data_IF_183700164880
#
_entry.id   IF_183700164880
#
_cell.length_a   1.000
_cell.length_b   1.000
_cell.length_c   1.000
_cell.angle_alpha   90.00
_cell.angle_beta   90.00
_cell.angle_gamma   90.00
#
_symmetry.space_group_name_H-M   'P 1'
#
loop_
_entity.id
_entity.type
_entity.pdbx_description
1 polymer ?
#
# COMPACT_ATOMS: atom_id res chain seq x y z
N UNK A 1 62.52 33.24 7.58
CA UNK A 1 61.33 33.05 8.16
C UNK A 1 60.85 32.65 7.12
N UNK A 2 60.34 32.52 5.96
CA UNK A 2 59.88 31.94 4.75
C UNK A 2 59.12 30.55 4.38
N UNK A 3 60.14 29.81 4.90
CA UNK A 3 59.91 28.20 4.62
C UNK A 3 59.07 27.41 5.38
N UNK A 4 58.85 27.97 6.78
CA UNK A 4 58.02 27.91 7.53
C UNK A 4 56.45 28.28 7.66
N UNK A 5 56.23 29.32 7.28
CA UNK A 5 54.45 29.12 6.69
C UNK A 5 54.16 29.04 5.74
N UNK A 6 54.82 28.49 4.58
CA UNK A 6 54.76 27.83 3.32
C UNK A 6 54.22 26.48 4.32
N UNK A 7 54.99 25.61 4.71
CA UNK A 7 54.66 24.04 5.15
C UNK A 7 53.12 24.21 5.81
N UNK A 8 53.10 25.32 6.86
CA UNK A 8 51.73 25.53 7.76
C UNK A 8 50.31 25.55 7.04
N UNK A 9 50.74 26.67 5.87
CA UNK A 9 49.34 26.58 4.69
C UNK A 9 49.13 25.58 4.15
N UNK A 10 50.09 24.73 3.42
CA UNK A 10 50.36 23.49 2.67
C UNK A 10 49.50 22.25 4.02
N UNK A 11 49.73 22.43 4.98
CA UNK A 11 48.93 20.98 6.42
C UNK A 11 47.31 22.14 7.01
N UNK A 12 47.35 23.10 6.47
CA UNK A 12 45.98 23.44 6.50
C UNK A 12 44.73 23.58 5.61
N UNK A 13 45.45 23.60 4.38
CA UNK A 13 44.57 23.73 3.17
C UNK A 13 44.10 22.01 2.85
N UNK A 14 45.56 21.08 2.89
CA UNK A 14 45.53 19.43 3.29
C UNK A 14 44.32 18.58 4.14
N UNK A 15 44.73 19.40 5.40
CA UNK A 15 42.95 19.56 6.66
C UNK A 15 42.02 20.12 6.03
N UNK A 16 41.64 21.08 5.48
CA UNK A 16 40.56 21.56 5.18
C UNK A 16 39.91 20.98 3.72
N UNK A 17 40.28 20.22 2.77
CA UNK A 17 40.56 19.00 1.96
C UNK A 17 39.48 18.21 2.92
N UNK A 18 40.45 17.37 3.60
CA UNK A 18 40.11 15.92 4.07
C UNK A 18 38.53 16.41 4.93
N UNK A 19 38.78 17.61 5.47
CA UNK A 19 37.13 17.80 6.05
C UNK A 19 36.46 18.13 5.34
N UNK A 20 36.17 19.06 4.13
CA UNK A 20 35.37 18.43 3.17
C UNK A 20 35.11 17.36 2.58
N UNK A 21 35.52 16.82 2.35
CA UNK A 21 35.90 15.16 1.55
C UNK A 21 34.79 14.51 2.73
N UNK A 22 35.28 14.30 3.90
CA UNK A 22 34.47 13.46 5.04
C UNK A 22 32.81 14.52 5.23
N UNK A 23 32.69 15.78 4.95
CA UNK A 23 31.07 16.17 4.98
C UNK A 23 30.50 15.65 4.01
N UNK A 24 30.90 15.60 2.81
CA UNK A 24 30.47 15.41 1.51
C UNK A 24 30.05 13.45 1.33
N UNK A 25 31.31 12.48 2.11
CA UNK A 25 30.63 11.05 2.43
C UNK A 25 30.07 10.89 3.36
N UNK A 26 29.80 11.85 4.68
CA UNK A 26 28.55 11.67 5.54
C UNK A 26 27.00 12.02 4.77
N UNK A 27 27.37 12.74 4.09
CA UNK A 27 26.08 13.30 3.69
C UNK A 27 25.44 12.10 2.76
N UNK A 28 26.57 11.65 1.67
CA UNK A 28 25.47 10.37 0.69
C UNK A 28 25.66 9.65 1.80
N UNK A 29 26.25 8.79 2.64
CA UNK A 29 26.59 7.85 4.15
C UNK A 29 24.95 7.90 4.35
N UNK A 30 24.22 9.04 5.32
CA UNK A 30 22.88 9.65 5.83
C UNK A 30 21.92 9.39 4.39
N UNK A 31 22.11 10.01 3.41
CA UNK A 31 21.04 9.83 2.57
C UNK A 31 20.84 8.28 1.97
N UNK A 32 22.30 7.20 2.30
CA UNK A 32 21.96 6.05 1.63
C UNK A 32 20.98 5.17 2.98
N UNK A 33 21.63 5.53 4.35
CA UNK A 33 20.73 4.87 5.47
C UNK A 33 19.22 5.33 5.27
N UNK A 34 19.08 7.01 4.99
CA UNK A 34 17.25 6.71 5.25
C UNK A 34 16.58 6.02 4.32
N UNK A 35 17.05 5.97 2.83
CA UNK A 35 16.45 5.55 1.58
C UNK A 35 16.32 3.91 2.23
N UNK A 36 17.48 3.32 2.68
CA UNK A 36 17.55 1.92 3.64
C UNK A 36 16.21 1.77 4.58
N UNK A 37 16.45 2.59 5.20
CA UNK A 37 15.31 2.85 7.03
C UNK A 37 13.95 3.12 5.97
N UNK A 38 13.71 3.53 5.10
CA UNK A 38 12.40 3.68 4.68
C UNK A 38 11.65 2.82 3.86
N UNK A 39 12.87 1.65 3.26
CA UNK A 39 12.54 0.23 2.98
C UNK A 39 12.31 -0.63 4.14
N UNK A 40 12.88 -0.50 4.86
CA UNK A 40 13.08 -1.23 5.83
C UNK A 40 11.04 -0.93 7.18
N UNK A 41 11.18 0.12 6.95
CA UNK A 41 9.62 0.57 7.24
C UNK A 41 8.80 0.08 6.42
N UNK A 42 8.76 0.22 5.32
CA UNK A 42 8.00 -0.19 4.79
C UNK A 42 7.38 -1.63 4.43
N UNK A 43 8.76 -2.40 4.18
CA UNK A 43 8.01 -4.05 4.40
C UNK A 43 7.48 -4.51 5.80
N UNK A 44 8.11 -3.80 6.90
CA UNK A 44 7.77 -3.71 8.26
C UNK A 44 6.43 -3.19 8.20
N UNK A 45 5.56 -1.96 7.59
CA UNK A 45 4.26 -1.96 7.76
C UNK A 45 3.72 -2.89 6.77
N UNK A 46 4.35 -3.71 5.48
CA UNK A 46 3.75 -4.48 4.84
C UNK A 46 2.99 -5.88 5.48
N UNK A 47 4.57 -6.33 6.15
CA UNK A 47 4.01 -7.55 7.51
C UNK A 47 2.93 -7.39 8.41
N UNK A 48 3.21 -6.27 9.25
CA UNK A 48 2.04 -5.63 9.79
C UNK A 48 0.37 -5.91 9.03
N UNK A 49 -0.09 -5.87 7.96
CA UNK A 49 -0.83 -5.66 7.42
C UNK A 49 -1.29 -6.85 6.93
N UNK A 50 -0.27 -7.78 5.92
CA UNK A 50 -0.24 -9.43 5.80
C UNK A 50 -0.78 -10.24 6.60
N UNK A 51 -0.01 -9.64 8.55
CA UNK A 51 -0.34 -10.55 9.49
C UNK A 51 -1.68 -10.26 10.47
N UNK A 52 -2.32 -8.87 10.18
CA UNK A 52 -3.58 -8.60 10.60
C UNK A 52 -4.67 -9.21 9.93
N UNK A 53 -4.82 -9.24 8.67
CA UNK A 53 -5.16 -10.17 7.71
C UNK A 53 -5.91 -11.41 7.94
N UNK A 54 -4.57 -12.48 8.18
CA UNK A 54 -4.64 -13.64 8.83
C UNK A 54 -5.66 -13.77 10.17
N UNK A 55 -5.79 -12.91 11.03
CA UNK A 55 -6.50 -12.22 12.34
C UNK A 55 -8.04 -12.28 12.27
N UNK A 56 -8.27 -11.28 10.99
CA UNK A 56 -9.55 -10.17 11.11
C UNK A 56 -10.27 -11.31 10.41
N UNK A 57 -11.48 -11.05 11.76
CA UNK A 57 -13.04 -11.32 11.76
C UNK A 57 -13.72 -11.00 10.53
N UNK A 58 -13.29 -9.75 9.86
CA UNK A 58 -14.51 -8.93 9.15
C UNK A 58 -14.23 -9.48 7.76
N UNK A 59 -12.93 -9.94 7.28
CA UNK A 59 -12.33 -9.84 6.33
C UNK A 59 -13.32 -11.50 6.05
N UNK A 60 -12.84 -12.61 7.37
CA UNK A 60 -13.52 -13.80 7.23
C UNK A 60 -14.99 -13.81 6.43
N UNK A 61 -16.29 -12.99 7.18
CA UNK A 61 -17.12 -12.94 6.61
C UNK A 61 -17.52 -12.42 5.69
N UNK A 62 -16.94 -11.29 5.32
CA UNK A 62 -16.78 -10.54 3.68
C UNK A 62 -16.73 -11.71 2.71
N UNK A 63 -15.23 -12.40 3.19
CA UNK A 63 -15.26 -13.95 2.00
C UNK A 63 -16.28 -14.71 1.81
N UNK A 64 -17.06 -15.06 3.31
CA UNK A 64 -17.82 -16.30 3.61
C UNK A 64 -19.34 -16.17 2.33
N UNK A 65 -19.59 -14.25 2.21
CA UNK A 65 -20.49 -13.98 1.69
C UNK A 65 -20.05 -14.10 0.06
N UNK A 66 -19.00 -13.53 -0.11
CA UNK A 66 -18.70 -13.98 -1.59
C UNK A 66 -18.41 -15.70 -2.10
N UNK A 67 -17.91 -16.31 -1.15
CA UNK A 67 -18.26 -17.57 -1.72
C UNK A 67 -19.84 -18.38 -1.42
N UNK A 68 -21.15 -17.55 -0.98
CA UNK A 68 -22.24 -18.03 -1.51
C UNK A 68 -22.66 -17.59 -2.81
N UNK A 69 -21.84 -16.04 -3.00
CA UNK A 69 -22.34 -15.67 -4.41
C UNK A 69 -21.64 -16.66 -5.60
N UNK A 70 -22.69 -17.97 -5.75
CA UNK A 70 -22.87 -18.76 -7.11
C UNK A 70 -23.91 -19.67 -6.77
N UNK A 71 -24.22 -19.73 -5.85
CA UNK A 71 -25.38 -20.76 -5.59
C UNK A 71 -26.81 -20.25 -5.23
N UNK A 72 -27.33 -18.86 -5.00
CA UNK A 72 -27.97 -18.56 -4.39
C UNK A 72 -28.80 -17.23 -4.39
N UNK A 73 -27.42 -16.55 -4.66
CA UNK A 73 -27.81 -14.91 -4.86
C UNK A 73 -27.03 -14.40 -5.80
N UNK A 74 -27.28 -13.71 -6.14
CA UNK A 74 -27.02 -12.05 -7.07
C UNK A 74 -25.96 -11.06 -6.22
N UNK A 75 -24.80 -10.82 -6.04
CA UNK A 75 -24.15 -10.07 -5.21
C UNK A 75 -24.44 -8.02 -5.18
N UNK A 76 -25.26 -8.27 -6.38
CA UNK A 76 -25.35 -6.49 -7.10
C UNK A 76 -27.10 -6.40 -6.14
N UNK A 77 -27.59 -7.11 -5.71
CA UNK A 77 -28.89 -7.23 -5.15
C UNK A 77 -28.55 -6.68 -3.96
N UNK A 78 -27.39 -6.63 -3.15
CA UNK A 78 -26.84 -6.13 -1.87
C UNK A 78 -26.56 -4.76 -2.07
N UNK A 79 -25.93 -3.76 -3.30
CA UNK A 79 -26.57 -2.86 -3.28
C UNK A 79 -27.32 -2.23 -3.73
N UNK A 80 -28.67 -2.71 -3.49
CA UNK A 80 -30.06 -2.01 -3.97
C UNK A 80 -30.39 -1.30 -3.05
N UNK A 81 -31.17 -0.40 -2.96
CA UNK A 81 -31.36 0.35 -1.77
C UNK A 81 -32.38 -0.14 -0.91
N UNK A 82 -32.90 -1.40 -0.86
CA UNK A 82 -34.08 -2.49 -0.12
C UNK A 82 -33.11 -3.03 0.57
N UNK A 83 -31.89 -3.75 -0.12
CA UNK A 83 -30.99 -4.62 0.70
C UNK A 83 -29.53 -3.31 0.72
N UNK A 84 -29.47 -2.69 0.89
CA UNK A 84 -28.18 -1.63 1.39
C UNK A 84 -27.99 -1.66 2.90
N UNK A 85 -28.73 -1.68 3.71
CA UNK A 85 -28.86 -1.64 4.85
C UNK A 85 -28.51 -3.32 5.56
N UNK A 86 -28.89 -4.21 4.65
CA UNK A 86 -28.81 -5.95 5.52
C UNK A 86 -26.93 -6.06 5.93
N UNK A 87 -27.19 -6.75 7.10
CA UNK A 87 -25.56 -7.43 7.70
C UNK A 87 -24.76 -7.89 6.44
N UNK A 88 -25.44 -8.57 5.28
CA UNK A 88 -24.47 -9.13 4.12
C UNK A 88 -23.81 -7.39 3.08
N UNK A 89 -24.77 -6.99 3.25
CA UNK A 89 -23.92 -5.52 1.66
C UNK A 89 -23.30 -4.50 2.88
N UNK A 90 -23.40 -5.00 4.21
CA UNK A 90 -22.16 -4.19 5.27
C UNK A 90 -20.90 -5.05 5.16
N UNK A 91 -20.49 -5.97 5.55
CA UNK A 91 -20.08 -6.88 5.46
C UNK A 91 -19.37 -7.04 4.50
N UNK A 92 -20.25 -6.80 2.65
CA UNK A 92 -19.22 -6.47 1.34
C UNK A 92 -18.31 -5.44 1.53
N UNK A 93 -19.03 -4.73 1.84
CA UNK A 93 -18.19 -3.12 1.73
C UNK A 93 -16.88 -2.50 3.06
N UNK A 94 -17.38 -3.62 4.17
CA UNK A 94 -16.27 -3.31 4.95
C UNK A 94 -14.83 -4.12 4.40
N UNK A 95 -15.05 -5.04 3.54
CA UNK A 95 -14.14 -6.22 2.93
C UNK A 95 -14.28 -5.24 1.83
N UNK A 96 -14.45 -4.46 0.99
CA UNK A 96 -14.12 -3.52 -0.31
C UNK A 96 -13.46 -2.29 0.42
N UNK A 97 -13.76 -1.95 1.48
CA UNK A 97 -12.94 -0.70 2.10
C UNK A 97 -11.71 -1.17 2.82
N UNK A 98 -11.76 -2.22 3.14
CA UNK A 98 -10.24 -2.93 3.25
C UNK A 98 -9.18 -2.63 2.08
N UNK A 99 -10.28 -3.17 1.17
CA UNK A 99 -8.79 -3.26 0.42
C UNK A 99 -8.38 -1.70 -0.87
N UNK A 100 -9.66 -1.15 -0.69
CA UNK A 100 -9.54 0.54 -1.36
C UNK A 100 -9.18 1.38 -0.25
N UNK A 101 -8.32 0.83 1.29
CA UNK A 101 -7.48 1.34 2.11
C UNK A 101 -5.92 1.07 2.01
N UNK A 102 -5.82 -0.21 1.59
CA UNK A 102 -4.58 -1.02 0.94
C UNK A 102 -4.34 -0.14 -0.64
N UNK A 103 -5.21 0.22 -1.60
CA UNK A 103 -4.85 0.66 -2.66
C UNK A 103 -4.33 2.12 -2.42
N UNK A 104 -5.07 2.94 -1.45
CA UNK A 104 -4.30 3.96 -0.94
C UNK A 104 -3.23 4.00 0.20
N UNK A 105 -3.09 3.11 0.54
CA UNK A 105 -1.19 3.11 1.16
C UNK A 105 -0.01 1.98 -0.05
N UNK A 106 -0.99 1.60 -0.96
CA UNK A 106 0.05 1.29 -1.94
C UNK A 106 0.70 2.49 -2.91
N UNK A 107 -0.66 3.77 -3.19
CA UNK A 107 -0.13 4.80 -3.64
C UNK A 107 0.74 5.63 -2.98
N UNK A 108 0.45 5.51 -1.48
CA UNK A 108 1.25 6.44 -0.53
C UNK A 108 2.41 6.23 -0.33
N UNK A 109 2.88 5.28 -1.14
CA UNK A 109 4.64 4.10 -0.61
C UNK A 109 4.87 4.10 0.82
N UNK A 110 3.52 3.68 1.38
CA UNK A 110 3.55 3.05 2.82
C UNK A 110 3.56 1.20 2.85
N UNK A 111 2.93 0.94 1.81
CA UNK A 111 3.50 -0.82 1.48
C UNK A 111 3.75 -1.14 0.38
N UNK A 112 4.87 -1.93 0.57
CA UNK A 112 5.77 -2.71 -0.60
C UNK A 112 4.81 -3.48 -1.55
N UNK A 113 4.72 -2.94 -2.35
CA UNK A 113 3.71 -3.43 -3.84
C UNK A 113 4.58 -5.27 -4.28
N UNK A 114 5.31 -5.31 -4.04
CA UNK A 114 6.33 -6.57 -4.14
C UNK A 114 5.95 -7.40 -3.50
N UNK A 115 5.83 -7.15 -2.00
CA UNK A 115 5.42 -8.08 -0.93
C UNK A 115 4.14 -8.54 -1.14
N UNK A 116 2.77 -7.35 -1.37
CA UNK A 116 1.40 -7.45 -1.63
C UNK A 116 1.30 -8.71 -2.70
N UNK A 117 2.21 -8.24 -3.97
CA UNK A 117 2.23 -9.70 -5.35
C UNK A 117 2.65 -10.73 -4.66
N UNK A 118 3.45 -10.97 -4.01
CA UNK A 118 4.14 -12.49 -3.84
C UNK A 118 3.24 -13.49 -2.95
N UNK A 119 2.20 -12.19 -1.77
CA UNK A 119 1.90 -13.15 -0.20
C UNK A 119 0.22 -13.26 -1.27
N UNK A 120 -0.39 -12.28 -1.96
CA UNK A 120 -1.76 -12.08 -1.83
C UNK A 120 -2.73 -11.63 -2.87
N UNK A 121 -1.59 -11.62 -4.70
CA UNK A 121 -2.15 -11.05 -5.59
C UNK A 121 -3.10 -11.51 -6.33
N UNK A 122 -3.39 -13.19 -6.43
CA UNK A 122 -4.16 -13.78 -6.77
C UNK A 122 -5.39 -13.50 -6.06
N UNK A 123 -5.73 -13.83 -4.54
CA UNK A 123 -6.71 -14.00 -3.99
C UNK A 123 -7.31 -12.18 -4.09
N UNK A 124 -6.52 -11.34 -4.08
CA UNK A 124 -7.17 -9.53 -4.12
C UNK A 124 -7.98 -9.47 -5.47
N UNK A 125 -7.41 -10.14 -6.79
CA UNK A 125 -7.93 -10.29 -7.98
C UNK A 125 -9.19 -10.95 -8.04
N UNK A 126 -9.15 -12.05 -7.27
CA UNK A 126 -10.12 -12.87 -7.47
C UNK A 126 -11.48 -12.25 -6.81
N UNK A 127 -11.17 -11.08 -5.74
CA UNK A 127 -12.11 -10.97 -4.55
C UNK A 127 -12.50 -9.71 -5.52
N UNK A 128 -11.75 -9.18 -5.92
CA UNK A 128 -12.60 -7.94 -6.87
C UNK A 128 -13.35 -8.25 -7.97
N UNK A 129 -13.31 -9.41 -8.73
CA UNK A 129 -13.42 -10.28 -9.69
C UNK A 129 -15.25 -10.67 -9.29
N UNK A 130 -15.12 -10.86 -8.17
CA UNK A 130 -16.40 -11.25 -7.73
C UNK A 130 -17.66 -10.31 -7.14
N UNK A 131 -16.66 -9.18 -6.86
CA UNK A 131 -17.48 -7.99 -6.12
C UNK A 131 -17.31 -7.17 -7.19
N UNK A 132 -17.07 -7.28 -8.19
CA UNK A 132 -17.04 -5.87 -9.22
C UNK A 132 -18.86 -5.50 -9.62
N UNK A 133 -19.72 -6.70 -10.03
CA UNK A 133 -20.91 -6.28 -9.92
C UNK A 133 -22.06 -5.48 -8.73
N UNK A 134 -21.24 -5.74 -7.77
CA UNK A 134 -21.37 -5.34 -6.43
C UNK A 134 -21.30 -3.66 -6.75
N UNK A 135 -20.05 -3.40 -6.47
CA UNK A 135 -19.21 -2.29 -7.06
C UNK A 135 -19.87 -1.62 -8.06
N UNK A 136 -20.34 -2.23 -9.30
CA UNK A 136 -20.95 -1.31 -10.84
C UNK A 136 -22.00 -0.83 -9.92
N UNK A 137 -22.59 -1.77 -9.56
CA UNK A 137 -24.27 -1.48 -8.97
C UNK A 137 -24.17 -0.21 -8.36
N UNK A 138 -23.33 -0.49 -7.14
CA UNK A 138 -23.34 0.65 -5.82
C UNK A 138 -23.08 2.03 -6.81
N UNK A 139 -21.94 2.18 -7.37
CA UNK A 139 -21.70 3.68 -7.95
C UNK A 139 -23.14 3.60 -8.99
N UNK A 140 -23.71 3.12 -9.48
CA UNK A 140 -25.35 3.46 -10.35
C UNK A 140 -25.94 4.10 -9.08
N UNK A 141 -26.70 3.21 -8.37
CA UNK A 141 -27.41 3.48 -6.98
C UNK A 141 -26.74 4.70 -6.47
N UNK A 142 -25.23 5.04 -6.48
CA UNK A 142 -25.14 6.38 -5.37
C UNK A 142 -24.61 7.51 -6.47
N UNK A 143 -25.13 7.21 -7.27
CA UNK A 143 -24.62 8.04 -8.77
C UNK A 143 -23.26 8.75 -8.31
N UNK A 144 -22.15 7.81 -8.02
CA UNK A 144 -20.84 7.97 -7.71
C UNK A 144 -19.77 6.91 -8.46
N UNK A 145 -18.96 7.58 -9.65
CA UNK A 145 -18.31 6.68 -10.20
C UNK A 145 -16.98 6.28 -9.27
N UNK A 146 -16.56 7.03 -8.25
CA UNK A 146 -15.47 6.86 -7.50
C UNK A 146 -15.62 5.62 -6.27
N UNK A 147 -16.56 5.05 -5.77
CA UNK A 147 -16.57 4.39 -5.35
C UNK A 147 -15.54 3.18 -5.26
N UNK A 148 -14.62 3.01 -4.55
CA UNK A 148 -13.77 2.03 -4.31
C UNK A 148 -12.98 1.78 -5.69
N UNK A 149 -12.26 3.20 -5.65
CA UNK A 149 -11.72 3.43 -6.95
C UNK A 149 -10.33 3.01 -6.75
N UNK A 150 -9.62 3.16 -5.61
CA UNK A 150 -8.44 2.68 -5.18
C UNK A 150 -8.00 1.51 -5.39
N UNK A 151 -8.83 0.62 -5.01
CA UNK A 151 -9.02 -0.90 -4.75
C UNK A 151 -8.98 -1.16 -6.56
N UNK A 152 -9.67 -0.84 -7.50
CA UNK A 152 -9.60 -0.81 -9.28
C UNK A 152 -8.31 -0.60 -9.21
N UNK A 153 -7.89 0.93 -8.69
CA UNK A 153 -6.26 1.03 -9.39
C UNK A 153 -5.12 -0.49 -8.77
N UNK A 154 -5.67 -0.25 -7.79
CA UNK A 154 -4.71 -1.31 -7.50
C UNK A 154 -4.80 -2.81 -8.00
N UNK A 155 -6.09 -3.56 -8.56
CA UNK A 155 -5.94 -4.85 -9.30
C UNK A 155 -5.35 -4.35 -10.99
N UNK A 156 -5.35 -3.01 -11.44
CA UNK A 156 -4.27 -2.24 -12.71
C UNK A 156 -3.10 -2.62 -12.53
N UNK A 157 -2.68 -2.47 -11.24
CA UNK A 157 -1.29 -2.31 -10.52
C UNK A 157 -1.08 -4.13 -10.52
N UNK A 158 -2.12 -4.94 -9.88
CA UNK A 158 -1.40 -5.94 -9.75
C UNK A 158 -1.29 -7.03 -10.86
N UNK A 159 -2.12 -6.65 -11.94
CA UNK A 159 -2.45 -7.18 -13.07
C UNK A 159 -0.91 -7.12 -14.38
N UNK A 160 -0.25 -5.88 -14.09
CA UNK A 160 0.90 -5.85 -14.34
C UNK A 160 1.79 -6.64 -13.87
#
# INVERSE_FOLDING_TARGET
MGCSSLIELDGQTTFQVIQTATLIVAVFVAWISIKKQRETIKKEKTIGLLMKDLEDDFLTDGLKILRKIDKEYHIEDFAKANKKNSDDAIAIRNLLNYYEIIGVGIESDIYDIAMIKDAQKTMIIRIYEQAEPFIIRSRQEDNNANLWIKFQNLIDILRR
#
